data_IF_345194813502
#
_entry.id   IF_345194813502
#
_cell.length_a   1.000
_cell.length_b   1.000
_cell.length_c   1.000
_cell.angle_alpha   90.00
_cell.angle_beta   90.00
_cell.angle_gamma   90.00
#
_symmetry.space_group_name_H-M   'P 1'
#
loop_
_entity.id
_entity.type
_entity.pdbx_description
1 polymer ?
#
# COMPACT_ATOMS: atom_id res chain seq x y z
N UNK A 1 3.62 0.72 -21.95
CA UNK A 1 2.78 0.98 -21.42
C UNK A 1 2.79 2.37 -20.42
N UNK A 2 4.06 2.85 -20.05
CA UNK A 2 4.99 3.99 -19.62
C UNK A 2 4.02 4.23 -17.92
N UNK A 3 4.79 2.90 -17.24
CA UNK A 3 4.95 2.57 -15.98
C UNK A 3 6.67 3.06 -15.75
N UNK A 4 6.93 3.80 -14.82
CA UNK A 4 7.96 4.19 -14.16
C UNK A 4 9.18 3.04 -12.79
N UNK A 5 8.13 2.43 -12.56
CA UNK A 5 8.23 1.35 -11.51
C UNK A 5 7.81 0.31 -11.10
N UNK A 6 7.97 -0.65 -10.69
CA UNK A 6 7.76 -1.93 -10.32
C UNK A 6 7.82 -2.02 -8.78
N UNK A 7 6.42 -3.19 -8.41
CA UNK A 7 7.03 -3.48 -6.93
C UNK A 7 6.47 -4.88 -6.63
N UNK A 8 7.54 -5.56 -5.86
CA UNK A 8 7.61 -7.15 -5.58
C UNK A 8 7.08 -7.54 -4.46
N UNK A 9 7.08 -9.39 -4.50
CA UNK A 9 6.77 -10.27 -3.62
C UNK A 9 8.49 -10.48 -3.36
N UNK A 10 9.47 -11.08 -2.47
CA UNK A 10 10.75 -11.54 -2.71
C UNK A 10 10.82 -12.69 -3.44
N UNK A 11 9.61 -13.59 -3.48
CA UNK A 11 9.56 -14.42 -4.58
C UNK A 11 9.21 -14.33 -5.52
N UNK A 12 8.86 -13.06 -6.63
CA UNK A 12 8.55 -12.99 -7.30
C UNK A 12 10.07 -12.38 -8.08
N UNK A 13 11.08 -12.02 -7.24
CA UNK A 13 12.27 -11.68 -7.55
C UNK A 13 13.10 -12.97 -7.50
N UNK A 14 13.22 -14.04 -6.69
CA UNK A 14 13.88 -15.29 -6.15
C UNK A 14 12.90 -16.19 -6.36
N UNK A 15 12.40 -16.91 -7.06
CA UNK A 15 11.92 -17.51 -6.82
C UNK A 15 12.70 -19.08 -6.58
N UNK A 16 11.94 -20.40 -5.63
CA UNK A 16 12.43 -20.82 -4.35
C UNK A 16 13.52 -20.35 -3.54
N UNK A 17 13.53 -19.27 -3.17
CA UNK A 17 14.64 -18.14 -2.24
C UNK A 17 14.83 -18.88 -0.73
N UNK A 18 14.06 -20.35 -0.47
CA UNK A 18 14.26 -20.77 0.58
C UNK A 18 15.21 -22.05 0.66
N UNK A 19 15.32 -22.01 -0.78
CA UNK A 19 16.57 -23.78 -1.26
C UNK A 19 17.83 -22.82 -1.40
N UNK A 20 17.94 -21.48 -1.89
CA UNK A 20 18.83 -21.54 -2.25
C UNK A 20 20.35 -20.30 -1.74
N UNK A 21 21.37 -20.73 -1.38
CA UNK A 21 22.06 -19.89 -0.78
C UNK A 21 22.52 -17.95 -1.04
N UNK A 22 22.63 -17.45 0.12
CA UNK A 22 22.58 -16.01 -0.32
C UNK A 22 23.42 -15.63 -1.42
N UNK A 23 24.56 -16.36 -1.94
CA UNK A 23 25.30 -15.54 -3.17
C UNK A 23 24.11 -15.67 -4.30
N UNK A 24 23.55 -17.17 -4.44
CA UNK A 24 22.18 -17.24 -5.13
C UNK A 24 21.24 -16.43 -5.40
N UNK A 25 20.98 -16.11 -4.20
CA UNK A 25 19.74 -14.81 -3.84
C UNK A 25 20.03 -13.62 -4.61
N UNK A 26 21.62 -13.12 -3.93
CA UNK A 26 22.26 -12.26 -4.85
C UNK A 26 22.19 -11.90 -5.98
N UNK A 27 22.62 -13.50 -6.84
CA UNK A 27 22.65 -13.16 -8.09
C UNK A 27 22.08 -12.84 -8.83
N UNK A 28 20.29 -13.85 -8.57
CA UNK A 28 19.12 -13.26 -9.35
C UNK A 28 18.48 -11.76 -8.93
N UNK A 29 18.65 -11.25 -7.85
CA UNK A 29 18.10 -10.22 -7.42
C UNK A 29 19.07 -9.37 -8.45
N UNK A 30 20.27 -9.48 -8.57
CA UNK A 30 21.22 -8.30 -9.14
C UNK A 30 20.43 -8.21 -10.91
N UNK A 31 20.31 -9.45 -11.66
CA UNK A 31 19.75 -9.93 -12.45
C UNK A 31 18.36 -8.88 -12.70
N UNK A 32 17.64 -9.58 -12.05
CA UNK A 32 16.31 -8.76 -12.00
C UNK A 32 16.40 -7.00 -11.92
N UNK A 33 17.33 -6.97 -11.22
CA UNK A 33 17.64 -4.95 -11.65
C UNK A 33 18.13 -5.00 -12.42
N UNK A 34 19.17 -5.39 -13.12
CA UNK A 34 19.87 -5.05 -14.54
C UNK A 34 18.18 -5.36 -15.55
N UNK A 35 17.79 -5.93 -15.22
CA UNK A 35 16.24 -6.50 -16.37
C UNK A 35 15.50 -4.90 -16.30
N UNK A 36 15.29 -4.68 -14.59
CA UNK A 36 14.30 -3.61 -14.69
C UNK A 36 15.32 -1.99 -15.40
N UNK A 37 16.36 -1.73 -15.41
CA UNK A 37 17.17 -0.48 -15.38
C UNK A 37 17.52 -0.31 -17.03
N UNK A 38 17.45 -1.62 -17.69
CA UNK A 38 17.41 -1.79 -19.49
C UNK A 38 16.22 -1.29 -19.76
N UNK A 39 15.00 -1.43 -18.83
CA UNK A 39 13.72 -1.28 -19.21
C UNK A 39 13.12 0.38 -18.75
N UNK A 40 14.09 0.92 -17.96
CA UNK A 40 13.93 2.04 -17.51
C UNK A 40 12.98 2.39 -16.59
N UNK A 41 12.41 0.97 -15.45
CA UNK A 41 12.06 0.59 -14.30
C UNK A 41 12.75 0.30 -13.32
N UNK A 42 12.42 0.80 -12.07
CA UNK A 42 12.62 1.10 -10.72
C UNK A 42 11.91 0.18 -9.66
N UNK A 43 12.59 -0.36 -9.13
CA UNK A 43 12.24 -1.30 -7.48
C UNK A 43 11.71 -0.74 -6.85
N UNK A 44 10.27 -0.45 -6.71
CA UNK A 44 9.49 1.01 -5.34
C UNK A 44 10.18 0.52 -4.01
N UNK A 45 9.63 -0.99 -3.89
CA UNK A 45 9.88 -1.83 -2.71
C UNK A 45 10.04 -3.55 -2.81
N UNK A 46 10.41 -4.22 -1.48
CA UNK A 46 10.38 -5.59 -1.77
C UNK A 46 9.63 -6.08 -0.34
N UNK A 47 7.97 -6.90 -1.00
CA UNK A 47 7.38 -7.55 0.18
C UNK A 47 7.78 -8.62 0.71
N UNK A 48 8.24 -9.11 1.76
CA UNK A 48 8.13 -10.73 1.99
C UNK A 48 6.62 -11.34 2.00
N UNK A 49 6.51 -12.32 1.46
CA UNK A 49 5.34 -13.18 1.44
C UNK A 49 4.98 -13.98 1.99
N UNK A 50 3.85 -13.36 3.24
CA UNK A 50 4.06 -13.82 4.59
C UNK A 50 2.51 -15.03 4.70
N UNK A 51 2.01 -15.39 3.51
CA UNK A 51 0.91 -15.79 3.75
C UNK A 51 0.32 -17.98 3.26
N UNK A 52 1.08 -18.26 2.49
CA UNK A 52 1.23 -19.26 2.01
C UNK A 52 1.79 -19.97 2.67
N UNK A 53 3.59 -20.10 3.38
CA UNK A 53 3.80 -20.95 4.01
C UNK A 53 3.00 -21.58 5.31
N UNK A 54 3.11 -22.53 5.69
CA UNK A 54 2.51 -23.08 6.86
C UNK A 54 3.08 -22.36 7.94
N UNK A 55 3.95 -21.82 8.31
CA UNK A 55 4.65 -20.90 9.34
C UNK A 55 3.62 -19.84 9.49
N UNK A 56 3.17 -19.26 8.53
CA UNK A 56 2.72 -17.96 8.67
C UNK A 56 0.92 -17.78 8.55
N UNK A 57 0.65 -19.18 8.53
CA UNK A 57 -0.76 -19.12 8.47
C UNK A 57 -1.38 -18.29 9.70
N UNK A 58 -1.09 -18.69 10.54
CA UNK A 58 -1.13 -17.74 11.61
C UNK A 58 -0.35 -16.57 12.27
N UNK A 59 -0.34 -15.70 11.39
CA UNK A 59 0.76 -14.58 11.49
C UNK A 59 2.00 -15.30 11.66
N UNK A 60 2.78 -14.69 10.42
CA UNK A 60 3.88 -15.07 11.46
C UNK A 60 4.92 -14.55 12.19
N UNK A 61 4.98 -13.08 12.03
CA UNK A 61 5.20 -12.35 13.34
C UNK A 61 4.97 -12.36 15.32
N UNK A 62 3.34 -12.46 14.76
CA UNK A 62 2.47 -12.88 15.67
C UNK A 62 2.20 -13.79 16.38
N UNK A 63 2.57 -14.96 16.00
CA UNK A 63 2.77 -16.68 16.02
C UNK A 63 2.92 -16.59 17.29
N UNK A 64 2.04 -17.69 18.23
CA UNK A 64 2.06 -18.17 19.41
C UNK A 64 3.36 -19.17 19.29
N UNK A 65 3.66 -19.51 18.21
CA UNK A 65 4.79 -20.20 17.70
C UNK A 65 6.51 -19.36 18.05
N UNK A 66 7.64 -19.87 18.64
CA UNK A 66 8.85 -19.03 18.57
C UNK A 66 9.52 -19.44 17.33
N UNK A 67 8.90 -21.04 16.53
CA UNK A 67 9.99 -21.43 15.57
C UNK A 67 9.21 -20.87 14.20
N UNK A 68 8.25 -20.04 14.52
CA UNK A 68 6.97 -19.41 12.86
C UNK A 68 7.74 -18.32 12.99
N UNK A 69 7.56 -17.47 14.04
CA UNK A 69 8.46 -15.87 14.65
C UNK A 69 9.95 -15.49 13.77
N UNK A 70 10.33 -17.13 13.72
CA UNK A 70 11.92 -16.86 13.53
C UNK A 70 11.92 -17.34 11.93
N UNK A 71 11.02 -18.38 11.50
CA UNK A 71 11.10 -18.37 10.29
C UNK A 71 11.05 -17.11 9.33
N UNK A 72 9.71 -16.39 9.96
CA UNK A 72 9.43 -15.08 9.41
C UNK A 72 9.90 -13.90 9.31
N UNK A 73 11.04 -13.88 10.41
CA UNK A 73 12.09 -13.23 10.66
C UNK A 73 13.23 -13.40 10.12
N UNK A 74 13.69 -14.31 9.20
CA UNK A 74 14.79 -14.12 8.57
C UNK A 74 13.92 -14.64 7.33
N UNK A 75 13.13 -14.69 7.09
CA UNK A 75 12.68 -14.46 5.37
C UNK A 75 12.63 -12.98 5.20
N UNK A 76 11.55 -12.09 5.95
CA UNK A 76 12.05 -10.80 5.92
C UNK A 76 13.26 -10.06 6.18
N UNK A 77 14.55 -10.83 6.55
CA UNK A 77 15.99 -10.28 6.88
C UNK A 77 16.32 -10.64 4.54
N UNK A 78 15.72 -11.85 4.61
CA UNK A 78 16.27 -12.00 2.56
C UNK A 78 15.68 -10.97 2.09
N UNK A 79 14.21 -10.81 2.42
CA UNK A 79 13.47 -9.30 1.59
C UNK A 79 14.22 -8.08 1.42
N UNK A 80 14.94 -7.62 2.74
CA UNK A 80 15.85 -6.51 3.07
C UNK A 80 16.45 -6.82 2.15
N UNK A 81 17.39 -7.54 1.79
CA UNK A 81 19.12 -7.81 1.26
C UNK A 81 18.48 -8.03 -0.45
N UNK A 82 17.49 -8.74 -0.86
CA UNK A 82 16.87 -8.35 -2.27
C UNK A 82 16.17 -7.14 -2.77
N UNK A 83 15.52 -6.40 -1.44
CA UNK A 83 15.30 -4.74 -1.56
C UNK A 83 16.94 -4.25 -2.32
N UNK A 84 17.49 -4.64 -1.34
CA UNK A 84 19.32 -3.61 -1.49
C UNK A 84 19.60 -4.10 -3.03
N UNK A 85 19.65 -5.33 -3.21
CA UNK A 85 20.29 -6.08 -4.44
C UNK A 85 19.48 -5.01 -5.72
N UNK A 86 18.07 -4.99 -5.57
CA UNK A 86 17.35 -4.31 -6.59
C UNK A 86 17.46 -2.95 -7.08
N UNK A 87 18.37 -2.43 -5.55
CA UNK A 87 18.19 -0.85 -5.49
C UNK A 87 17.08 0.32 -4.63
N UNK A 88 16.37 -1.21 -4.49
CA UNK A 88 15.15 -0.78 -3.57
C UNK A 88 15.62 0.11 -2.09
N UNK A 89 14.95 1.19 -1.73
CA UNK A 89 15.35 1.43 -0.09
C UNK A 89 14.24 1.25 0.83
N UNK A 90 13.09 0.57 -0.18
CA UNK A 90 11.83 -0.21 0.88
C UNK A 90 11.46 -1.12 1.29
N UNK A 91 11.06 -1.82 2.45
CA UNK A 91 10.37 -2.94 2.37
C UNK A 91 9.40 -3.09 3.09
N UNK A 92 8.12 -3.83 2.69
CA UNK A 92 6.93 -3.06 2.79
C UNK A 92 6.33 -4.46 3.98
N UNK A 93 5.54 -4.23 4.72
CA UNK A 93 5.04 -5.20 5.53
C UNK A 93 3.26 -5.30 5.32
N UNK A 94 3.16 -6.17 4.60
CA UNK A 94 1.76 -6.65 4.66
C UNK A 94 0.93 -7.22 5.68
N UNK A 95 0.31 -6.83 7.01
CA UNK A 95 0.30 -7.27 8.06
C UNK A 95 -1.27 -8.05 7.73
N UNK A 96 -1.73 -8.58 7.08
CA UNK A 96 -3.05 -9.09 6.64
C UNK A 96 -3.24 -10.77 7.51
N UNK A 97 -2.03 -11.41 7.88
CA UNK A 97 -2.02 -12.63 8.79
C UNK A 97 -2.34 -11.99 10.02
N UNK A 98 -1.61 -11.12 10.47
CA UNK A 98 -1.00 -10.80 12.05
C UNK A 98 -2.86 -10.29 12.39
N UNK A 99 -3.41 -11.49 12.76
CA UNK A 99 -4.81 -11.14 13.34
C UNK A 99 -4.93 -12.81 14.06
N UNK A 100 -6.09 -12.68 14.01
CA UNK A 100 -6.95 -13.90 14.86
C UNK A 100 -8.70 -14.00 14.26
N UNK A 101 -8.82 -15.72 14.19
CA UNK A 101 -10.05 -15.53 13.80
C UNK A 101 -11.22 -15.56 15.26
N UNK A 102 -10.20 -16.08 16.33
CA UNK A 102 -11.27 -16.11 17.95
C UNK A 102 -9.87 -15.55 18.84
N UNK A 103 -10.74 -14.43 19.12
CA UNK A 103 -10.31 -13.46 20.03
C UNK A 103 -9.12 -14.26 20.98
N UNK A 104 -9.49 -15.32 21.66
CA UNK A 104 -8.67 -15.90 22.42
C UNK A 104 -7.25 -16.75 22.04
N UNK A 105 -6.93 -16.94 20.68
CA UNK A 105 -6.30 -17.49 20.24
C UNK A 105 -4.77 -17.05 20.54
N UNK A 106 -4.92 -15.77 20.46
CA UNK A 106 -3.65 -14.61 20.90
C UNK A 106 -3.58 -13.59 21.65
N UNK A 107 -2.62 -13.54 22.41
CA UNK A 107 -2.47 -12.02 23.88
C UNK A 107 -2.26 -11.16 22.87
N UNK A 108 -3.60 -10.15 22.66
CA UNK A 108 -3.14 -9.03 21.82
C UNK A 108 -2.00 -8.32 21.80
N UNK A 109 -2.22 -7.70 23.65
CA UNK A 109 -1.08 -7.08 23.89
C UNK A 109 0.60 -7.56 23.10
N UNK A 110 1.22 -9.21 23.46
CA UNK A 110 2.26 -9.22 23.35
C UNK A 110 1.97 -9.64 21.63
N UNK A 111 1.18 -9.50 21.09
CA UNK A 111 1.28 -9.23 19.59
C UNK A 111 1.50 -7.69 19.08
N UNK A 112 1.00 -6.66 19.60
CA UNK A 112 1.37 -5.72 19.15
C UNK A 112 2.96 -4.95 19.88
N UNK A 113 3.23 -6.25 20.84
CA UNK A 113 4.50 -5.66 21.29
C UNK A 113 5.67 -6.14 19.98
N UNK A 114 5.19 -7.76 19.28
CA UNK A 114 6.24 -8.61 18.64
C UNK A 114 6.01 -7.76 17.23
N UNK A 115 4.97 -7.30 16.96
CA UNK A 115 5.25 -6.11 15.80
C UNK A 115 6.47 -5.11 15.59
N UNK A 116 6.28 -4.69 17.25
CA UNK A 116 7.25 -3.44 17.28
C UNK A 116 8.63 -3.94 17.38
N UNK A 117 8.76 -4.86 18.26
CA UNK A 117 9.70 -5.84 17.74
C UNK A 117 10.23 -6.09 16.52
N UNK A 118 9.28 -6.67 15.72
CA UNK A 118 10.38 -6.70 14.52
C UNK A 118 10.39 -5.67 13.59
N UNK A 119 9.19 -4.36 13.52
CA UNK A 119 9.96 -3.34 13.06
C UNK A 119 11.33 -3.19 13.16
N UNK A 120 11.58 -2.93 14.92
CA UNK A 120 13.11 -2.70 15.54
C UNK A 120 13.88 -3.12 15.24
N UNK A 121 13.81 -4.74 14.79
CA UNK A 121 14.81 -5.37 14.04
C UNK A 121 15.53 -5.05 13.07
N UNK A 122 14.22 -4.49 12.09
CA UNK A 122 14.47 -4.43 10.78
C UNK A 122 15.13 -3.01 10.38
N UNK A 123 14.97 -2.50 11.32
CA UNK A 123 15.62 -1.21 11.43
C UNK A 123 16.96 -0.82 12.13
N UNK A 124 17.04 -2.21 12.98
CA UNK A 124 18.57 -2.88 13.56
C UNK A 124 19.48 -3.32 12.39
N UNK A 125 18.88 -3.84 11.63
CA UNK A 125 19.31 -5.40 10.37
C UNK A 125 20.04 -3.88 9.38
N UNK A 126 19.80 -3.06 8.84
CA UNK A 126 19.97 -2.59 7.62
C UNK A 126 19.85 -0.54 7.84
N UNK A 127 20.81 -0.05 8.17
CA UNK A 127 20.77 1.38 8.82
C UNK A 127 20.03 1.99 7.64
N UNK A 128 20.11 2.03 6.44
CA UNK A 128 19.48 2.38 5.42
C UNK A 128 17.93 1.88 4.79
N UNK A 129 17.42 1.07 5.19
CA UNK A 129 16.57 0.30 4.36
C UNK A 129 15.32 2.04 5.28
N UNK A 130 14.21 1.61 4.19
CA UNK A 130 12.89 2.48 5.22
C UNK A 130 12.03 0.94 5.28
N UNK A 131 10.91 1.02 5.85
CA UNK A 131 10.66 0.17 6.41
C UNK A 131 8.79 0.94 5.97
N UNK A 132 7.75 0.32 5.26
CA UNK A 132 6.66 0.78 4.85
C UNK A 132 5.77 -0.08 5.81
N UNK A 133 4.17 0.53 6.01
CA UNK A 133 3.48 -0.59 7.02
C UNK A 133 2.12 -0.26 6.04
N UNK A 134 1.64 -1.62 5.48
CA UNK A 134 0.08 -1.47 4.16
C UNK A 134 -0.82 -2.13 5.47
N UNK A 135 -1.58 -1.10 6.09
CA UNK A 135 -2.90 -1.62 7.03
C UNK A 135 -3.88 -2.10 6.39
N UNK A 136 -4.48 -3.41 6.91
CA UNK A 136 -5.72 -4.16 5.99
C UNK A 136 -6.34 -4.33 7.69
N UNK A 137 -7.59 -4.45 7.81
CA UNK A 137 -8.86 -4.38 8.75
C UNK A 137 -9.02 -5.90 9.04
N UNK A 138 -8.83 -7.25 8.28
CA UNK A 138 -9.23 -7.60 7.77
C UNK A 138 -9.02 -8.48 6.37
N UNK A 139 -9.41 -10.15 6.45
CA UNK A 139 -9.02 -11.19 5.34
C UNK A 139 -7.40 -11.08 4.70
N UNK A 140 -6.80 -12.17 5.24
CA UNK A 140 -7.26 -13.28 5.27
C UNK A 140 -7.66 -13.86 6.94
N UNK A 141 -7.45 -12.78 7.57
CA UNK A 141 -7.46 -13.05 8.86
C UNK A 141 -9.23 -12.44 9.32
N UNK A 142 -10.27 -12.64 10.42
CA UNK A 142 -11.23 -12.10 10.53
C UNK A 142 -10.70 -10.48 11.36
N UNK A 143 -9.52 -10.52 11.91
CA UNK A 143 -9.76 -8.99 12.84
C UNK A 143 -7.93 -8.81 12.66
N UNK A 144 -7.54 -8.34 11.97
CA UNK A 144 -6.06 -8.11 12.27
C UNK A 144 -5.64 -7.05 13.38
N UNK A 145 -3.96 -6.66 13.30
CA UNK A 145 -3.64 -6.34 14.08
C UNK A 145 -2.87 -4.73 14.14
N UNK A 146 -3.43 -4.46 12.77
CA UNK A 146 -3.09 -3.17 12.44
C UNK A 146 -3.85 -2.98 10.95
N UNK A 147 -5.00 -2.56 11.66
CA UNK A 147 -6.64 -2.34 10.63
C UNK A 147 -6.36 -1.02 10.05
N UNK A 148 -6.10 0.05 10.45
CA UNK A 148 -6.02 1.19 10.12
C UNK A 148 -4.61 2.49 10.33
N UNK A 149 -4.96 3.20 9.15
CA UNK A 149 -3.63 4.21 8.86
C UNK A 149 -3.14 4.64 10.53
N UNK A 150 -4.29 4.95 11.50
CA UNK A 150 -3.57 5.06 12.82
C UNK A 150 -2.86 4.03 13.67
N UNK A 151 -2.84 2.90 13.56
CA UNK A 151 -2.66 1.91 14.12
C UNK A 151 -1.50 2.00 13.49
N UNK A 152 -0.76 2.07 12.37
CA UNK A 152 0.37 2.04 12.05
C UNK A 152 1.41 3.45 11.87
N UNK A 153 0.78 4.57 11.78
CA UNK A 153 1.44 5.22 12.51
C UNK A 153 1.96 5.43 13.79
N UNK A 154 1.11 5.12 14.70
CA UNK A 154 1.37 4.75 15.88
C UNK A 154 3.06 4.18 16.22
N UNK A 155 2.54 2.70 15.56
CA UNK A 155 3.49 1.94 15.40
C UNK A 155 5.14 2.59 14.97
N UNK A 156 4.72 3.36 13.60
CA UNK A 156 5.93 4.39 13.36
C UNK A 156 6.57 5.02 14.47
N UNK A 157 6.18 5.79 15.22
CA UNK A 157 6.02 6.79 16.11
C UNK A 157 6.55 6.21 17.31
N UNK A 158 5.90 5.11 17.90
CA UNK A 158 6.64 4.37 18.72
C UNK A 158 7.99 2.96 18.56
N UNK A 159 8.31 3.16 17.00
CA UNK A 159 9.60 2.22 16.72
C UNK A 159 10.81 3.24 17.25
N UNK A 160 11.77 2.44 17.27
CA UNK A 160 13.16 3.11 17.75
C UNK A 160 13.97 3.95 16.62
N UNK A 161 13.34 4.23 14.86
CA UNK A 161 13.83 5.29 14.43
C UNK A 161 12.39 5.43 13.53
N UNK A 162 11.16 6.28 14.06
CA UNK A 162 10.39 6.99 13.44
C UNK A 162 10.60 7.29 11.88
N UNK A 163 11.66 8.25 11.47
CA UNK A 163 11.72 8.46 10.27
C UNK A 163 11.69 7.65 9.01
N UNK A 164 12.38 6.65 9.28
CA UNK A 164 11.95 5.26 8.19
C UNK A 164 11.13 4.62 8.68
N UNK A 165 10.39 4.85 9.57
CA UNK A 165 8.79 3.85 9.50
C UNK A 165 8.12 4.58 9.29
N UNK A 166 7.31 4.32 7.28
CA UNK A 166 6.18 5.36 6.60
C UNK A 166 5.37 3.98 6.65
N UNK A 167 4.21 4.52 5.59
CA UNK A 167 3.15 3.78 5.30
C UNK A 167 3.30 3.66 4.12
N UNK A 168 2.13 2.72 3.31
CA UNK A 168 1.34 2.94 2.10
C UNK A 168 -0.04 2.55 2.17
N UNK A 169 -0.88 3.48 2.17
CA UNK A 169 -2.37 3.39 1.84
C UNK A 169 -3.29 2.82 0.86
N UNK A 170 -3.65 1.77 0.83
CA UNK A 170 -4.55 1.63 -0.38
C UNK A 170 -5.64 1.93 -0.27
N UNK A 171 -6.35 2.04 -1.23
CA UNK A 171 -7.61 2.97 -0.97
C UNK A 171 -8.68 1.77 -0.68
N UNK A 172 -8.70 0.41 -1.26
CA UNK A 172 -9.29 -0.91 -0.71
C UNK A 172 -9.66 -1.32 0.76
N UNK A 173 -8.41 -1.46 1.04
CA UNK A 173 -8.30 -1.82 2.71
C UNK A 173 -8.77 -0.31 3.24
N UNK A 174 -8.81 1.00 2.91
CA UNK A 174 -9.46 1.84 3.67
C UNK A 174 -10.78 1.65 3.46
N UNK A 175 -11.36 1.61 2.44
CA UNK A 175 -12.96 1.36 2.62
C UNK A 175 -13.24 -0.30 3.59
N UNK A 176 -12.68 -1.02 3.46
CA UNK A 176 -12.87 -2.38 4.34
C UNK A 176 -12.75 -2.10 5.84
N UNK A 177 -11.94 -1.24 6.17
CA UNK A 177 -11.77 -0.63 7.55
C UNK A 177 -13.07 0.53 8.02
N UNK A 178 -13.85 0.56 7.07
CA UNK A 178 -15.55 1.60 6.98
C UNK A 178 -14.77 3.09 6.90
N UNK A 179 -13.33 3.31 6.57
CA UNK A 179 -12.93 4.58 6.38
C UNK A 179 -13.04 5.42 5.11
N UNK A 180 -12.54 6.81 4.73
CA UNK A 180 -12.51 7.38 3.14
C UNK A 180 -11.16 7.28 3.20
N UNK A 181 -10.84 7.00 1.91
CA UNK A 181 -9.20 6.91 2.13
C UNK A 181 -8.42 8.26 1.43
N UNK A 182 -9.26 8.95 1.21
CA UNK A 182 -8.19 10.07 0.84
C UNK A 182 -8.42 11.28 2.51
N UNK A 183 -9.30 10.84 3.35
CA UNK A 183 -8.86 10.96 4.39
C UNK A 183 -7.91 10.43 5.25
N UNK A 184 -7.48 9.22 4.86
CA UNK A 184 -6.57 8.00 5.69
C UNK A 184 -5.48 8.62 4.58
N UNK A 185 -4.76 8.73 3.79
CA UNK A 185 -4.03 9.67 2.89
C UNK A 185 -3.33 11.05 3.28
N UNK A 186 -4.63 12.03 3.82
CA UNK A 186 -4.42 13.24 4.04
C UNK A 186 -3.69 12.92 5.92
N UNK A 187 -4.40 11.85 6.45
CA UNK A 187 -4.23 11.56 7.52
C UNK A 187 -2.54 10.88 7.78
N UNK A 188 -2.13 10.25 6.63
CA UNK A 188 -0.66 10.05 6.74
C UNK A 188 0.17 10.88 6.69
N UNK A 189 -0.18 12.08 5.36
CA UNK A 189 0.34 13.48 4.54
C UNK A 189 0.87 14.62 6.16
N UNK A 190 -0.26 14.69 6.99
CA UNK A 190 -0.39 15.52 8.12
C UNK A 190 0.60 14.57 8.78
N UNK A 191 1.24 13.86 9.11
CA UNK A 191 2.15 12.86 9.75
C UNK A 191 3.89 12.98 9.03
N UNK A 192 3.81 13.13 8.11
CA UNK A 192 5.09 13.03 7.22
C UNK A 192 5.16 11.62 7.16
N UNK A 193 3.95 10.55 6.88
CA UNK A 193 4.32 8.85 7.05
C UNK A 193 3.95 8.66 5.91
N UNK A 194 3.33 8.93 4.82
CA UNK A 194 2.77 8.49 3.23
C UNK A 194 3.68 8.59 2.51
N UNK A 195 4.49 7.21 2.79
CA UNK A 195 5.83 6.82 1.55
C UNK A 195 5.16 6.68 -0.10
N UNK A 196 3.75 5.77 -0.02
CA UNK A 196 3.39 5.40 -1.53
C UNK A 196 1.91 5.10 -1.18
N UNK A 197 0.95 5.13 -1.97
CA UNK A 197 -0.36 4.51 -2.23
C UNK A 197 -0.14 3.25 -3.25
N UNK A 198 -1.53 2.47 -2.59
CA UNK A 198 -2.52 1.88 -3.83
C UNK A 198 -3.43 2.02 -4.38
N UNK A 199 -3.81 2.80 -5.58
CA UNK A 199 -4.66 3.03 -6.11
C UNK A 199 -5.90 1.34 -6.57
N UNK A 200 -6.73 1.46 -6.25
CA UNK A 200 -7.65 0.78 -6.85
C UNK A 200 -9.35 1.21 -6.05
N UNK A 201 -9.83 0.39 -6.16
CA UNK A 201 -11.68 0.78 -5.66
C UNK A 201 -12.21 -0.78 -5.10
N UNK A 202 -13.37 -0.32 -4.22
CA UNK A 202 -13.54 -1.66 -3.40
C UNK A 202 -15.40 -0.92 -3.31
N UNK A 203 -15.47 -1.86 -3.58
CA UNK A 203 -17.78 -1.61 -3.54
C UNK A 203 -17.98 -2.01 -2.28
N UNK A 204 -17.90 -1.05 -1.21
CA UNK A 204 -18.66 -1.88 0.46
C UNK A 204 -17.55 -2.56 0.85
N UNK A 205 -18.10 -3.13 2.34
CA UNK A 205 -17.59 -4.02 3.23
C UNK A 205 -17.86 -5.29 2.55
N UNK A 206 -16.99 -6.15 1.52
CA UNK A 206 -17.07 -7.54 1.45
C UNK A 206 -15.83 -7.80 1.55
N UNK A 207 -15.11 -8.89 0.61
CA UNK A 207 -13.70 -9.10 0.33
C UNK A 207 -13.18 -7.86 -0.26
N UNK A 208 -12.32 -7.93 -0.23
CA UNK A 208 -10.69 -7.54 -1.16
C UNK A 208 -10.95 -7.45 -2.78
N UNK A 209 -11.26 -6.77 -3.52
CA UNK A 209 -12.29 -6.77 -4.74
C UNK A 209 -10.70 -6.35 -5.80
N UNK A 210 -10.08 -5.56 -5.43
CA UNK A 210 -8.96 -4.38 -5.55
C UNK A 210 -9.26 -3.98 -7.19
N UNK A 211 -10.25 -3.68 -7.72
CA UNK A 211 -11.23 -3.33 -9.21
C UNK A 211 -10.13 -2.21 -9.44
N UNK A 212 -10.63 -1.78 -10.50
CA UNK A 212 -9.86 -0.75 -11.20
C UNK A 212 -10.37 0.74 -10.76
N UNK A 213 -8.98 1.20 -10.29
CA UNK A 213 -9.54 2.99 -9.68
C UNK A 213 -10.41 3.74 -10.43
N UNK A 214 -11.86 4.08 -9.42
CA UNK A 214 -12.59 4.76 -9.97
C UNK A 214 -13.93 4.24 -10.34
N UNK A 215 -13.87 2.73 -10.73
CA UNK A 215 -14.91 2.33 -11.14
C UNK A 215 -15.69 1.92 -10.22
N UNK A 216 -15.69 1.82 -9.05
CA UNK A 216 -17.12 1.92 -7.69
C UNK A 216 -17.50 3.04 -7.36
N UNK A 217 -16.51 4.27 -6.87
CA UNK A 217 -16.89 5.65 -6.90
C UNK A 217 -15.91 6.43 -7.52
N UNK A 218 -16.29 7.26 -8.52
CA UNK A 218 -15.82 8.31 -9.30
C UNK A 218 -15.42 9.62 -8.39
N UNK A 219 -16.41 9.75 -7.23
CA UNK A 219 -16.27 10.54 -6.32
C UNK A 219 -14.99 10.55 -5.58
N UNK A 220 -15.00 9.33 -4.96
CA UNK A 220 -13.85 8.76 -3.91
C UNK A 220 -12.34 9.00 -4.33
N UNK A 221 -12.93 8.49 -5.74
CA UNK A 221 -11.19 8.55 -6.31
C UNK A 221 -10.84 10.06 -6.84
N UNK A 222 -11.91 10.89 -7.38
CA UNK A 222 -11.31 12.44 -7.11
C UNK A 222 -11.17 12.66 -5.86
N UNK A 223 -11.73 12.18 -4.95
CA UNK A 223 -11.09 13.49 -3.98
C UNK A 223 -10.12 12.32 -2.70
N UNK A 224 -9.57 11.87 -3.55
CA UNK A 224 -7.86 10.57 -3.50
C UNK A 224 -7.01 11.38 -4.17
N UNK A 225 -7.13 11.90 -5.64
CA UNK A 225 -6.23 12.59 -6.38
C UNK A 225 -5.68 13.84 -5.92
N UNK A 226 -7.60 14.56 -5.54
CA UNK A 226 -7.00 16.19 -5.05
C UNK A 226 -6.23 16.19 -3.76
N UNK A 227 -5.96 15.26 -2.86
CA UNK A 227 -5.65 15.38 -1.32
C UNK A 227 -3.83 14.90 -1.88
N UNK A 228 -3.74 14.41 -3.33
CA UNK A 228 -2.44 13.86 -3.20
C UNK A 228 -1.88 15.39 -4.20
N UNK A 229 -2.76 15.74 -4.88
CA UNK A 229 -1.98 16.85 -6.09
C UNK A 229 -1.95 18.15 -5.08
N UNK A 230 -2.97 18.35 -3.90
CA UNK A 230 -2.85 19.62 -3.35
C UNK A 230 -1.48 19.49 -2.55
N UNK A 231 -1.15 17.97 -1.98
CA UNK A 231 -0.35 17.40 -0.87
C UNK A 231 1.28 18.15 -1.66
N UNK A 232 1.18 18.41 -3.04
CA UNK A 232 2.18 17.84 -4.03
C UNK A 232 3.28 16.20 -4.03
N UNK A 233 1.91 15.56 -3.60
CA UNK A 233 2.88 14.10 -4.02
C UNK A 233 2.98 13.84 -5.27
N UNK A 234 4.43 13.17 -5.06
CA UNK A 234 5.14 12.66 -6.52
C UNK A 234 6.05 13.77 -6.92
N UNK A 235 6.30 15.23 -6.10
CA UNK A 235 6.98 15.69 -6.67
C UNK A 235 8.76 15.52 -5.61
N UNK A 236 8.62 14.51 -4.94
CA UNK A 236 10.14 13.81 -4.44
C UNK A 236 10.46 12.29 -4.86
N UNK A 237 9.92 12.16 -5.87
CA UNK A 237 10.09 11.01 -6.43
C UNK A 237 9.23 9.63 -6.10
N UNK A 238 8.09 10.22 -5.17
CA UNK A 238 6.80 9.09 -4.83
C UNK A 238 6.38 8.77 -5.78
N UNK A 239 5.78 7.14 -5.51
CA UNK A 239 5.35 6.50 -6.56
C UNK A 239 3.78 6.52 -6.53
N UNK A 240 2.91 6.04 -7.81
CA UNK A 240 1.52 6.01 -7.19
C UNK A 240 1.43 4.33 -7.96
N UNK A 241 1.50 3.69 -6.77
CA UNK A 241 0.82 2.61 -6.91
C UNK A 241 -0.46 1.79 -7.22
N UNK A 242 -0.51 0.70 -8.31
CA UNK A 242 -1.99 0.35 -8.97
C UNK A 242 -1.74 -1.44 -8.47
N UNK A 243 -2.40 -1.50 -7.11
CA UNK A 243 -3.03 -2.60 -6.88
C UNK A 243 -4.27 -2.98 -7.08
N UNK A 244 -4.40 -3.94 -8.43
CA UNK A 244 -5.65 -3.77 -9.14
C UNK A 244 -5.67 -5.61 -9.95
N UNK A 245 -6.80 -6.26 -9.67
CA UNK A 245 -6.68 -7.32 -10.43
C UNK A 245 -8.06 -7.39 -11.52
N UNK A 246 -7.25 -8.42 -12.41
CA UNK A 246 -8.14 -8.59 -13.48
C UNK A 246 -9.31 -9.50 -13.37
N UNK A 247 -10.56 -9.00 -13.92
CA UNK A 247 -11.76 -9.14 -13.66
C UNK A 247 -11.82 -10.82 -13.90
N UNK A 248 -12.25 -11.90 -12.84
CA UNK A 248 -12.05 -12.90 -12.72
C UNK A 248 -13.29 -13.80 -13.52
N UNK A 249 -14.42 -12.98 -13.73
CA UNK A 249 -15.39 -13.56 -15.20
C UNK A 249 -15.54 -13.26 -16.58
N UNK A 250 -14.42 -12.68 -16.99
CA UNK A 250 -14.17 -11.98 -17.96
C UNK A 250 -13.11 -13.70 -18.90
N UNK A 251 -14.00 -14.12 -19.91
CA UNK A 251 -13.26 -15.23 -20.55
C UNK A 251 -11.92 -14.69 -21.56
N UNK A 252 -10.65 -15.41 -21.45
CA UNK A 252 -9.52 -14.97 -22.01
C UNK A 252 -9.07 -14.01 -20.91
N UNK A 253 -7.81 -14.21 -20.65
CA UNK A 253 -6.66 -13.36 -19.83
C UNK A 253 -6.31 -12.14 -20.68
N UNK A 254 -6.93 -11.04 -20.94
CA UNK A 254 -6.37 -9.66 -20.88
C UNK A 254 -5.16 -9.27 -19.91
N UNK A 255 -4.18 -9.99 -19.84
CA UNK A 255 -3.03 -9.79 -19.00
C UNK A 255 -2.87 -8.89 -18.49
N UNK A 256 -2.39 -7.36 -18.95
CA UNK A 256 -2.85 -6.25 -18.74
C UNK A 256 -3.51 -4.98 -18.23
N UNK A 257 -5.16 -5.51 -19.32
CA UNK A 257 -5.87 -4.04 -19.52
C UNK A 257 -6.43 -3.86 -18.28
N UNK A 258 -6.49 -4.42 -17.19
CA UNK A 258 -6.66 -4.11 -15.85
C UNK A 258 -5.75 -2.58 -15.33
N UNK A 259 -4.18 -2.83 -15.50
CA UNK A 259 -3.39 -1.94 -15.21
C UNK A 259 -3.19 -1.17 -16.36
N UNK A 260 -3.69 -1.02 -17.55
CA UNK A 260 -3.65 -0.21 -18.46
C UNK A 260 -5.13 0.80 -18.22
N UNK A 261 -6.54 0.29 -17.88
CA UNK A 261 -7.45 1.00 -17.58
C UNK A 261 -7.48 1.53 -16.25
N UNK A 262 -6.82 1.02 -15.40
CA UNK A 262 -6.58 1.99 -13.87
C UNK A 262 -5.44 3.29 -14.17
N UNK A 263 -4.34 3.05 -15.21
CA UNK A 263 -3.60 3.96 -14.99
C UNK A 263 -4.60 5.22 -16.02
N UNK A 264 -5.00 4.45 -17.32
CA UNK A 264 -5.90 5.72 -18.05
C UNK A 264 -7.06 6.35 -16.95
N UNK A 265 -8.09 6.06 -15.88
CA UNK A 265 -8.72 6.30 -15.17
C UNK A 265 -8.08 7.58 -14.02
N UNK A 266 -7.03 7.11 -13.66
CA UNK A 266 -6.50 8.14 -12.71
C UNK A 266 -5.68 9.11 -13.57
N UNK A 267 -5.25 9.38 -14.83
CA UNK A 267 -4.91 10.29 -15.52
C UNK A 267 -6.05 10.81 -16.14
N UNK A 268 -7.19 10.36 -16.38
CA UNK A 268 -8.60 11.21 -16.79
C UNK A 268 -9.22 12.07 -15.36
N UNK A 269 -8.77 11.62 -13.94
CA UNK A 269 -9.38 11.98 -12.58
C UNK A 269 -8.35 13.02 -12.61
N UNK A 270 -7.30 12.43 -12.90
CA UNK A 270 -6.43 14.02 -12.41
C UNK A 270 -5.97 15.39 -13.82
N UNK A 271 -6.39 14.71 -14.40
CA UNK A 271 -6.95 16.02 -15.47
C UNK A 271 -7.98 16.80 -14.82
N UNK A 272 -9.02 15.77 -14.21
CA UNK A 272 -9.95 16.63 -14.05
C UNK A 272 -9.82 17.76 -12.60
N UNK A 273 -9.20 16.89 -11.59
CA UNK A 273 -8.26 17.76 -10.21
C UNK A 273 -7.74 18.86 -11.02
N UNK A 274 -6.47 18.45 -11.88
CA UNK A 274 -5.88 20.04 -12.04
C UNK A 274 -6.89 21.01 -12.57
N UNK A 275 -8.36 20.52 -13.14
CA UNK A 275 -9.07 21.92 -13.86
C UNK A 275 -10.37 22.57 -12.56
N UNK A 276 -9.97 21.49 -11.75
CA UNK A 276 -11.04 22.21 -10.17
C UNK A 276 -10.38 23.27 -9.92
N UNK A 277 -11.41 24.84 -10.26
CA UNK A 277 -10.98 25.93 -9.15
C UNK A 277 -11.20 25.66 -7.58
N UNK A 278 -9.89 25.30 -6.85
CA UNK A 278 -9.63 25.35 -5.19
C UNK A 278 -10.06 27.04 -4.87
N UNK A 279 -10.09 28.01 -5.63
CA UNK A 279 -10.24 29.05 -5.20
C UNK A 279 -11.84 29.43 -4.87
N UNK A 280 -12.66 29.10 -6.12
CA UNK A 280 -14.15 28.59 -5.67
C UNK A 280 -14.46 27.75 -4.39
N UNK A 281 -13.89 26.64 -4.30
CA UNK A 281 -13.78 25.92 -3.52
C UNK A 281 -13.44 26.04 -2.16
N UNK A 282 -12.69 27.37 -1.89
CA UNK A 282 -12.57 28.29 -0.74
C UNK A 282 -13.66 29.37 -0.49
N UNK A 283 -14.10 29.84 -1.57
CA UNK A 283 -15.10 30.88 -1.46
C UNK A 283 -16.39 30.05 -1.06
N UNK A 284 -16.77 28.63 -1.27
CA UNK A 284 -17.76 27.88 -0.97
C UNK A 284 -17.46 27.92 0.94
N UNK A 285 -16.71 27.16 1.13
CA UNK A 285 -15.94 26.57 2.42
C UNK A 285 -15.70 27.89 3.51
N UNK A 286 -15.47 29.40 3.24
CA UNK A 286 -16.02 30.22 3.86
C UNK A 286 -17.06 31.48 4.43
N UNK A 287 -18.15 30.75 3.31
CA UNK A 287 -19.35 30.88 3.22
C UNK A 287 -20.52 30.06 3.79
N UNK A 288 -19.74 28.59 4.11
CA UNK A 288 -20.41 27.33 4.35
C UNK A 288 -21.34 27.38 3.44
N UNK A 289 -21.53 27.62 2.05
CA UNK A 289 -22.30 27.11 1.11
C UNK A 289 -22.29 25.46 0.95
N UNK A 290 -22.38 24.82 1.37
CA UNK A 290 -22.06 23.67 1.04
C UNK A 290 -22.65 22.27 -0.06
N UNK A 291 -24.22 23.35 -0.04
CA UNK A 291 -25.08 22.88 -1.04
C UNK A 291 -24.31 23.40 -2.37
N UNK A 292 -23.88 24.64 -2.53
CA UNK A 292 -23.82 25.37 -3.63
C UNK A 292 -21.83 24.49 -3.82
N UNK A 293 -21.18 24.00 -3.31
CA UNK A 293 -20.24 23.47 -2.93
C UNK A 293 -20.22 21.89 -3.78
N UNK A 294 -21.44 20.83 -3.24
CA UNK A 294 -21.35 19.75 -3.77
C UNK A 294 -21.93 20.02 -5.46
N UNK A 295 -22.96 20.85 -5.46
CA UNK A 295 -23.45 20.93 -7.09
C UNK A 295 -22.36 21.50 -8.08
N UNK A 296 -21.53 22.52 -7.67
CA UNK A 296 -20.37 22.65 -8.24
C UNK A 296 -18.88 21.23 -8.37
N UNK A 297 -19.45 20.63 -7.64
CA UNK A 297 -18.27 19.43 -7.64
C UNK A 297 -18.68 18.53 -8.45
N UNK A 298 -20.34 18.07 -8.23
CA UNK A 298 -20.52 17.23 -8.84
C UNK A 298 -20.40 17.86 -10.30
N UNK A 299 -21.08 19.10 -10.88
CA UNK A 299 -21.02 19.32 -12.07
C UNK A 299 -19.63 19.48 -13.25
N UNK A 300 -18.60 19.18 -12.23
CA UNK A 300 -17.19 19.72 -12.58
C UNK A 300 -17.14 18.23 -12.86
N UNK A 301 -17.28 17.44 -11.89
CA UNK A 301 -17.35 15.85 -12.20
C UNK A 301 -18.03 15.13 -13.62
N UNK A 302 -18.90 15.72 -13.73
CA UNK A 302 -19.92 15.52 -15.00
C UNK A 302 -19.17 16.11 -16.28
N UNK A 303 -18.59 16.78 -16.46
CA UNK A 303 -18.01 17.66 -17.04
C UNK A 303 -18.90 18.95 -17.73
N UNK A 304 -19.74 19.17 -16.91
CA UNK A 304 -20.67 20.53 -16.89
C UNK A 304 -20.16 21.97 -17.00
N UNK A 305 -20.23 23.11 -18.19
CA UNK A 305 -19.49 23.97 -17.85
C UNK A 305 -20.04 24.79 -16.08
N UNK A 306 -19.11 25.48 -15.69
CA UNK A 306 -19.51 25.87 -14.40
C UNK A 306 -20.08 26.82 -14.54
N UNK A 307 -21.30 27.35 -14.06
CA UNK A 307 -22.06 28.37 -13.79
C UNK A 307 -21.74 29.14 -12.70
#
# INVERSE_FOLDING_TARGET
>A
MGFDGVQFHDDDVVPDLETLSASQIEGRAREVGTMLQNQGLEAEFVAPRMWFAPETVDGGYTSNSAADREYAWERTKRSVDIARFLGSKAVVLWLAREGTYIREAKNARIAYQRILELINRVLAYDPEIELWIEPKPNEPTDVAYVPTTGHAVALSLASNDPARVKLIIESAHAILAGLDPSDEMAFALAHDKLASVHLNDQNGLKYDQDKNFGSASLRSAFDQVLVLEEAGYGQNGEFIGLDVKAMRTQPGLPVLDHLKNTKEFFELILEKVRAYDLGRVEAFRNERDYEGLERYTLRHLMGCSPD
#
